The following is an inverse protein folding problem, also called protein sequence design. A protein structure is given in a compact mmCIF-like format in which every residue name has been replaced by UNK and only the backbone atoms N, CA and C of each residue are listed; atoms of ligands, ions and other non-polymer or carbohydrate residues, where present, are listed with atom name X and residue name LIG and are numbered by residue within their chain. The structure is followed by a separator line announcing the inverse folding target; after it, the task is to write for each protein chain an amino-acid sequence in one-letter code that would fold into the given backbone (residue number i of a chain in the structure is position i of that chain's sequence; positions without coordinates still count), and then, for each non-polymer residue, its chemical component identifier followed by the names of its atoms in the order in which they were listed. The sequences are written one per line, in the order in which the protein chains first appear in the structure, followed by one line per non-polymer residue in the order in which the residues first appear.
data_IF_865746729081
#
_entry.id   IF_865746729081
#
_cell.length_a   1.000
_cell.length_b   1.000
_cell.length_c   1.000
_cell.angle_alpha   90.00
_cell.angle_beta   90.00
_cell.angle_gamma   90.00
#
_symmetry.space_group_name_H-M   'P 1'
#
loop_
_entity.id
_entity.type
_entity.pdbx_description
1 polymer ?
#
# COMPACT_ATOMS: atom_id res chain seq x y z
N UNK A 1 -17.37 -19.75 31.39
CA UNK A 1 -17.06 -18.18 31.76
C UNK A 1 -15.85 -18.06 30.79
N UNK A 2 -14.29 -18.23 32.12
CA UNK A 2 -13.26 -17.91 31.95
C UNK A 2 -12.54 -18.42 30.29
N UNK A 3 -13.10 -19.82 30.21
CA UNK A 3 -12.25 -20.56 28.85
C UNK A 3 -12.97 -19.12 27.23
N UNK A 4 -14.41 -19.33 27.24
CA UNK A 4 -14.59 -18.30 27.12
C UNK A 4 -14.29 -16.59 26.49
N UNK A 5 -13.96 -16.18 27.39
CA UNK A 5 -12.75 -14.67 27.18
C UNK A 5 -11.65 -14.56 26.71
N UNK A 6 -10.97 -15.73 27.34
CA UNK A 6 -9.74 -16.55 26.75
C UNK A 6 -9.70 -16.75 25.14
N UNK A 7 -10.64 -17.56 24.87
CA UNK A 7 -10.74 -17.34 23.31
C UNK A 7 -11.30 -16.24 22.47
N UNK A 8 -11.95 -15.57 23.19
CA UNK A 8 -12.05 -13.98 22.17
C UNK A 8 -11.06 -13.41 21.98
N UNK A 9 -10.00 -13.34 23.42
CA UNK A 9 -8.57 -12.62 22.91
C UNK A 9 -7.86 -13.31 22.10
N UNK A 10 -7.54 -14.53 21.85
CA UNK A 10 -6.84 -15.72 21.62
C UNK A 10 -7.39 -15.09 19.82
N UNK A 11 -8.84 -14.29 19.60
CA UNK A 11 -9.32 -14.51 18.13
C UNK A 11 -9.11 -13.20 17.57
N UNK A 12 -9.32 -12.08 19.09
CA UNK A 12 -8.93 -10.76 18.12
C UNK A 12 -7.75 -10.20 18.13
N UNK A 13 -6.47 -10.77 18.89
CA UNK A 13 -4.85 -11.14 18.47
C UNK A 13 -4.43 -11.33 16.77
N UNK A 14 -5.70 -12.22 16.43
CA UNK A 14 -4.98 -12.81 15.46
C UNK A 14 -5.87 -12.00 14.31
N UNK A 15 -6.96 -11.60 14.13
CA UNK A 15 -7.60 -10.62 13.25
C UNK A 15 -6.60 -9.11 13.45
N UNK A 16 -5.95 -8.48 14.76
CA UNK A 16 -5.12 -7.34 14.18
C UNK A 16 -4.00 -8.01 13.57
N UNK A 17 -3.16 -9.27 13.51
CA UNK A 17 -2.20 -9.67 12.63
C UNK A 17 -2.35 -9.26 10.85
N UNK A 18 -3.58 -9.67 10.85
CA UNK A 18 -4.11 -9.72 9.29
C UNK A 18 -4.11 -8.46 8.73
N UNK A 19 -4.85 -7.53 9.54
CA UNK A 19 -4.87 -6.20 9.20
C UNK A 19 -3.43 -5.65 8.50
N UNK A 20 -2.21 -5.50 8.52
CA UNK A 20 -0.67 -4.88 8.54
C UNK A 20 -0.38 -5.64 6.86
N UNK A 21 -0.75 -7.35 6.74
CA UNK A 21 -0.69 -7.65 5.56
C UNK A 21 -1.09 -7.41 4.29
N UNK A 22 -2.32 -7.02 4.49
CA UNK A 22 -3.57 -6.20 3.27
C UNK A 22 -2.72 -4.89 2.66
N UNK A 23 -2.62 -3.95 3.75
CA UNK A 23 -2.08 -2.57 3.55
C UNK A 23 -0.93 -2.80 3.25
N UNK A 24 0.19 -3.97 3.66
CA UNK A 24 1.26 -3.16 2.59
C UNK A 24 1.96 -4.10 0.98
N UNK A 25 0.71 -5.06 0.75
CA UNK A 25 0.09 -5.89 -0.43
C UNK A 25 -0.34 -4.93 -1.30
N UNK A 26 -1.32 -3.48 -1.07
CA UNK A 26 -1.76 -2.75 -0.99
C UNK A 26 -0.59 -1.72 -2.01
N UNK A 27 -0.07 -1.17 -0.89
CA UNK A 27 1.04 -0.59 -1.27
C UNK A 27 1.70 -0.87 -2.03
N UNK A 28 2.64 -2.38 -2.03
CA UNK A 28 3.18 -2.51 -2.64
C UNK A 28 2.78 -2.47 -4.95
N UNK A 29 0.85 -3.01 -4.83
CA UNK A 29 0.73 -2.48 -6.31
C UNK A 29 1.06 -1.51 -6.41
N UNK A 30 0.48 -0.27 -5.83
CA UNK A 30 0.57 0.91 -6.13
C UNK A 30 1.66 1.67 -6.68
N UNK A 31 3.42 0.77 -5.90
CA UNK A 31 4.45 1.34 -6.38
C UNK A 31 4.80 0.69 -7.53
N UNK A 32 4.00 -0.41 -7.91
CA UNK A 32 4.34 -1.21 -9.27
C UNK A 32 3.76 -0.50 -9.69
N UNK A 33 2.41 0.04 -9.93
CA UNK A 33 1.58 0.63 -10.65
C UNK A 33 2.15 1.88 -11.53
N UNK A 34 3.02 2.85 -10.44
CA UNK A 34 2.92 4.31 -10.59
C UNK A 34 4.39 4.63 -10.42
N UNK A 35 5.47 3.83 -9.89
CA UNK A 35 6.76 3.96 -10.07
C UNK A 35 7.24 4.38 -11.02
N UNK A 36 7.21 4.14 -12.63
CA UNK A 36 7.86 4.30 -13.68
C UNK A 36 7.34 5.83 -13.87
N UNK A 37 5.94 6.36 -13.87
CA UNK A 37 5.34 7.19 -14.08
C UNK A 37 5.46 8.41 -13.14
N UNK A 38 5.87 7.98 -11.48
CA UNK A 38 6.31 9.15 -10.75
C UNK A 38 7.78 9.90 -10.86
N UNK A 39 8.20 8.15 -11.56
CA UNK A 39 9.81 8.54 -11.92
C UNK A 39 9.83 9.95 -12.80
N UNK A 40 9.32 9.39 -13.81
CA UNK A 40 9.21 10.22 -14.95
C UNK A 40 8.87 11.52 -14.81
N UNK A 41 7.38 11.63 -13.86
CA UNK A 41 7.00 13.48 -13.70
C UNK A 41 8.39 13.97 -12.76
N UNK A 42 8.90 13.47 -11.94
CA UNK A 42 9.90 14.40 -11.24
C UNK A 42 10.86 14.17 -11.83
N UNK A 43 11.51 13.84 -12.87
CA UNK A 43 12.67 13.87 -13.70
C UNK A 43 12.79 15.39 -14.67
N UNK A 44 11.19 15.38 -14.94
CA UNK A 44 11.09 15.79 -16.14
C UNK A 44 10.15 17.56 -15.44
N UNK A 45 9.57 17.28 -14.20
CA UNK A 45 9.12 18.61 -13.30
C UNK A 45 10.66 19.27 -13.15
N UNK A 46 11.48 18.82 -12.47
CA UNK A 46 12.45 19.34 -11.31
C UNK A 46 13.77 18.95 -11.82
N UNK A 47 14.48 19.69 -11.26
CA UNK A 47 16.28 19.14 -11.78
C UNK A 47 16.43 18.49 -10.03
N UNK A 48 17.98 17.73 -10.60
CA UNK A 48 18.68 17.49 -9.46
C UNK A 48 19.03 18.26 -8.18
N UNK A 49 18.72 18.56 -6.93
CA UNK A 49 18.42 16.82 -6.02
C UNK A 49 16.67 17.03 -5.82
N UNK A 50 16.02 18.11 -6.45
CA UNK A 50 14.32 17.86 -5.91
C UNK A 50 13.56 16.44 -6.71
N UNK A 51 14.46 16.10 -7.35
CA UNK A 51 13.61 14.67 -8.22
C UNK A 51 13.31 13.67 -6.85
N UNK A 52 13.96 13.78 -6.07
CA UNK A 52 13.35 12.82 -4.92
C UNK A 52 12.19 13.12 -4.28
N UNK A 53 12.45 14.38 -3.91
CA UNK A 53 11.26 14.92 -3.44
C UNK A 53 9.83 14.80 -3.42
N UNK A 54 9.75 15.46 -5.13
CA UNK A 54 8.62 15.15 -6.01
C UNK A 54 8.17 13.91 -6.64
N UNK A 55 9.03 12.79 -6.19
CA UNK A 55 8.73 11.18 -6.96
C UNK A 55 8.48 10.66 -5.20
N UNK A 56 8.61 11.25 -4.53
CA UNK A 56 7.81 10.71 -3.30
C UNK A 56 6.31 11.33 -2.86
N UNK A 57 6.50 12.51 -3.22
CA UNK A 57 5.12 13.85 -3.10
C UNK A 57 3.96 12.67 -4.21
N UNK A 58 4.90 12.07 -5.35
CA UNK A 58 3.66 11.87 -5.97
C UNK A 58 3.23 10.74 -5.85
N UNK A 59 3.81 9.61 -5.14
CA UNK A 59 3.68 8.33 -4.60
C UNK A 59 2.73 8.17 -3.51
N UNK A 60 2.97 9.33 -2.07
CA UNK A 60 2.27 9.61 -1.46
C UNK A 60 0.88 10.02 -1.51
N UNK A 61 0.30 10.58 -2.94
CA UNK A 61 -0.68 11.33 -3.57
C UNK A 61 -1.40 10.15 -4.08
N UNK A 62 -0.79 9.16 -4.60
CA UNK A 62 -1.49 7.95 -5.25
C UNK A 62 -1.68 6.88 -4.24
N UNK A 63 -1.00 6.71 -3.07
CA UNK A 63 -1.26 5.82 -1.46
C UNK A 63 -2.54 6.74 -1.13
N UNK A 64 -2.39 7.80 -0.71
CA UNK A 64 -3.23 8.73 0.28
C UNK A 64 -4.74 8.67 -0.63
N UNK A 65 -5.02 8.44 -1.42
CA UNK A 65 -5.99 8.75 -2.99
C UNK A 65 -6.36 7.59 -3.13
N UNK A 66 -5.82 6.31 -3.54
CA UNK A 66 -6.17 5.01 -3.33
C UNK A 66 -7.30 4.80 -2.77
N UNK A 67 -8.34 4.28 -2.67
CA UNK A 67 -9.56 3.71 -1.97
C UNK A 67 -9.07 2.75 -1.66
N UNK A 68 -9.03 2.44 -0.39
CA UNK A 68 -9.06 0.95 0.88
C UNK A 68 -10.38 0.46 0.36
N UNK A 69 -10.35 -0.32 -0.81
CA UNK A 69 -11.39 -1.34 -0.82
C UNK A 69 -11.12 -2.89 -0.44
N UNK A 70 -11.37 -3.06 0.59
CA UNK A 70 -11.37 -4.49 1.59
C UNK A 70 -11.81 -5.57 0.53
N UNK A 71 -12.51 -5.46 -0.92
CA UNK A 71 -12.75 -6.60 -1.75
C UNK A 71 -12.74 -6.85 -2.88
N UNK A 72 -11.46 -5.49 -3.36
CA UNK A 72 -11.22 -5.16 -4.43
C UNK A 72 -9.47 -6.11 -4.45
N UNK A 73 -9.74 -7.42 -5.27
CA UNK A 73 -8.48 -8.22 -5.46
C UNK A 73 -7.69 -7.45 -6.14
N UNK A 74 -6.04 -7.38 -5.60
CA UNK A 74 -5.18 -6.74 -6.43
C UNK A 74 -5.27 -7.30 -7.30
N UNK A 75 -5.06 -7.17 -8.75
CA UNK A 75 -5.08 -7.60 -9.77
C UNK A 75 -3.69 -8.48 -10.49
N UNK A 76 -3.49 -9.86 -10.22
CA UNK A 76 -2.49 -10.32 -10.23
C UNK A 76 -1.88 -10.35 -11.59
N UNK A 77 -2.80 -9.67 -12.56
CA UNK A 77 -1.88 -9.44 -13.56
C UNK A 77 -1.56 -8.44 -14.03
N UNK A 78 -1.01 -7.49 -12.99
CA UNK A 78 0.06 -6.62 -13.16
C UNK A 78 1.22 -6.76 -12.70
N UNK A 79 1.15 -8.17 -11.84
CA UNK A 79 2.26 -8.89 -11.40
C UNK A 79 2.94 -9.37 -13.04
N UNK A 80 3.37 -9.03 -13.74
CA UNK A 80 3.79 -9.57 -15.24
C UNK A 80 4.78 -8.94 -15.25
N UNK A 81 6.01 -9.52 -15.21
CA UNK A 81 7.56 -9.55 -14.83
C UNK A 81 7.60 -10.07 -16.38
#
# INVERSE_FOLDING_TARGET
MKTIVISLISLALILTACAPAEENARIKALYGKYDAHCKEHAEKTVGSPEVESLYRECMDYFVGTDVHCPYCVVDVHMDKK
#
